data_IF_703410110176
#
_entry.id   IF_703410110176
#
_cell.length_a   1.000
_cell.length_b   1.000
_cell.length_c   1.000
_cell.angle_alpha   90.00
_cell.angle_beta   90.00
_cell.angle_gamma   90.00
#
_symmetry.space_group_name_H-M   'P 1'
#
loop_
_entity.id
_entity.type
_entity.pdbx_description
1 polymer ?
#
# COMPACT_ATOMS: atom_id res chain seq x y z
N UNK A 1 0.13 2.05 -0.60
CA UNK A 1 1.61 1.29 0.26
C UNK A 1 1.62 0.17 -0.56
N UNK A 2 1.12 -0.77 -0.76
CA UNK A 2 0.99 -2.38 -1.37
C UNK A 2 1.51 -1.89 -2.77
N UNK A 3 1.18 -1.40 -3.33
CA UNK A 3 1.86 -0.66 -5.40
C UNK A 3 3.03 -0.32 -4.80
N UNK A 4 3.48 0.74 -3.89
CA UNK A 4 4.71 0.97 -3.85
C UNK A 4 6.02 0.21 -3.35
N UNK A 5 5.69 -0.49 -2.68
CA UNK A 5 6.19 -2.31 -1.97
C UNK A 5 6.40 -2.89 -3.26
N UNK A 6 5.46 -3.01 -4.20
CA UNK A 6 5.46 -4.24 -4.82
C UNK A 6 6.37 -3.90 -6.43
N UNK A 7 5.79 -2.28 -6.76
CA UNK A 7 5.98 -2.11 -8.51
C UNK A 7 7.75 -1.11 -8.01
N UNK A 8 7.54 -0.59 -6.79
CA UNK A 8 8.69 0.83 -6.86
C UNK A 8 9.70 -0.07 -6.24
N UNK A 9 9.16 -0.79 -5.44
CA UNK A 9 10.51 -1.14 -4.58
C UNK A 9 11.26 -2.58 -4.74
N UNK A 10 10.14 -3.32 -5.79
CA UNK A 10 10.47 -4.36 -6.89
C UNK A 10 10.67 -5.41 -5.25
N UNK A 11 9.98 -5.53 -4.62
CA UNK A 11 9.91 -6.50 -2.96
C UNK A 11 8.61 -7.19 -3.42
N UNK A 12 9.24 -8.71 -2.51
CA UNK A 12 7.73 -9.66 -2.93
C UNK A 12 6.08 -9.22 -2.25
N UNK A 13 5.15 -9.40 -2.75
CA UNK A 13 4.33 -8.80 -2.26
C UNK A 13 3.61 -9.68 -1.15
N UNK A 14 4.40 -10.89 -0.74
CA UNK A 14 3.17 -12.14 0.14
C UNK A 14 4.15 -11.62 1.48
N UNK A 15 5.46 -10.75 1.99
CA UNK A 15 6.22 -10.29 2.74
C UNK A 15 5.23 -9.19 2.89
N UNK A 16 4.55 -8.36 2.48
CA UNK A 16 3.28 -7.37 2.83
C UNK A 16 2.22 -7.71 3.34
N UNK A 17 1.80 -8.68 2.83
CA UNK A 17 1.09 -9.48 3.37
C UNK A 17 0.78 -9.86 3.92
N UNK A 18 1.96 -10.79 4.46
CA UNK A 18 2.06 -11.52 5.99
C UNK A 18 2.37 -10.14 6.86
N UNK A 19 2.99 -8.89 6.65
CA UNK A 19 2.85 -8.05 7.80
C UNK A 19 1.53 -7.28 7.86
N UNK A 20 0.84 -7.09 6.87
CA UNK A 20 -0.43 -6.24 7.35
C UNK A 20 -1.31 -7.50 8.19
N UNK A 21 -1.27 -8.74 7.75
CA UNK A 21 -1.70 -9.68 8.74
C UNK A 21 -1.70 -9.87 10.21
N UNK A 22 -0.22 -9.28 10.59
CA UNK A 22 0.00 -8.95 12.05
C UNK A 22 -0.35 -7.76 12.49
N UNK A 23 -0.89 -6.70 11.52
CA UNK A 23 -1.42 -5.56 12.22
C UNK A 23 -2.71 -5.34 11.90
N UNK A 24 -3.44 -5.57 10.83
CA UNK A 24 -4.72 -5.28 10.89
C UNK A 24 -5.81 -6.45 11.78
N UNK A 25 -6.55 -4.76 12.18
CA UNK A 25 -7.59 -4.95 13.27
C UNK A 25 -8.81 -6.09 12.75
N UNK A 26 -9.13 -5.75 11.42
CA UNK A 26 -9.83 -6.35 10.29
C UNK A 26 -9.29 -7.08 9.61
N UNK A 27 -8.15 -7.99 9.65
CA UNK A 27 -7.42 -9.12 9.16
C UNK A 27 -8.81 -9.86 8.13
N UNK A 28 -8.89 -10.02 7.36
CA UNK A 28 -9.48 -11.31 6.48
C UNK A 28 -8.65 -11.62 5.47
N UNK A 29 -8.12 -13.01 5.03
CA UNK A 29 -7.31 -13.58 4.57
C UNK A 29 -7.49 -13.47 2.58
N UNK A 30 -8.88 -13.67 2.69
CA UNK A 30 -9.13 -13.43 1.13
C UNK A 30 -8.76 -12.28 0.86
N UNK A 31 -9.46 -11.17 1.84
CA UNK A 31 -9.11 -9.53 1.04
C UNK A 31 -8.14 -9.48 1.24
N UNK A 32 -7.15 -9.75 1.93
CA UNK A 32 -5.69 -8.86 2.53
C UNK A 32 -4.79 -10.20 1.34
N UNK A 33 -4.48 -11.21 0.80
CA UNK A 33 -4.26 -11.96 -0.01
C UNK A 33 -4.34 -11.06 -1.88
N UNK A 34 -5.68 -11.48 -1.81
CA UNK A 34 -6.15 -10.93 -3.38
C UNK A 34 -5.93 -9.79 -3.37
N UNK A 35 -6.20 -8.45 -2.86
CA UNK A 35 -5.61 -7.08 -2.72
C UNK A 35 -4.30 -6.97 -2.98
N UNK A 36 -3.36 -7.78 -2.33
CA UNK A 36 -1.81 -7.87 -2.19
C UNK A 36 -1.53 -8.47 -3.88
N UNK A 37 -2.30 -9.51 -4.57
CA UNK A 37 -1.87 -10.16 -5.58
C UNK A 37 -2.22 -9.29 -6.98
N UNK A 38 -3.63 -8.22 -6.72
CA UNK A 38 -3.81 -7.48 -7.79
C UNK A 38 -3.33 -6.42 -7.67
N UNK A 39 -2.62 -5.81 -6.67
CA UNK A 39 -1.54 -4.56 -6.88
C UNK A 39 -0.25 -5.04 -7.06
N UNK A 40 0.44 -6.27 -6.87
CA UNK A 40 1.53 -6.46 -7.18
C UNK A 40 1.61 -7.41 -8.74
N UNK A 41 0.40 -7.09 -9.17
CA UNK A 41 0.20 -7.73 -10.81
C UNK A 41 -0.02 -9.00 -11.22
N UNK A 42 0.50 -9.60 -10.24
CA UNK A 42 0.70 -11.07 -10.12
C UNK A 42 -1.13 -11.69 -10.52
N UNK A 43 -1.92 -11.32 -9.94
CA UNK A 43 -3.39 -11.94 -10.38
C UNK A 43 -4.20 -11.75 -11.71
N UNK A 44 -5.34 -11.72 -12.12
CA UNK A 44 -5.76 -11.87 -13.17
C UNK A 44 -6.52 -10.41 -13.93
N UNK A 45 -5.55 -9.29 -13.60
CA UNK A 45 -5.68 -7.84 -14.22
C UNK A 45 -4.64 -8.17 -15.08
N UNK A 46 -4.80 -8.06 -16.16
CA UNK A 46 -4.36 -7.32 -17.41
C UNK A 46 -3.43 -6.26 -17.64
N UNK A 47 -4.20 -5.33 -16.48
CA UNK A 47 -3.50 -3.60 -16.43
C UNK A 47 -2.36 -3.63 -15.71
N UNK A 48 -0.93 -3.29 -16.30
CA UNK A 48 0.03 -2.87 -15.24
C UNK A 48 -0.62 -1.37 -14.58
N UNK A 49 -1.19 -1.01 -13.74
CA UNK A 49 -1.60 0.42 -12.77
C UNK A 49 -0.36 0.15 -11.89
N UNK A 50 0.46 1.18 -12.64
CA UNK A 50 1.46 2.01 -11.58
C UNK A 50 1.47 3.23 -10.80
N UNK A 51 0.84 3.40 -9.58
CA UNK A 51 0.81 4.98 -9.07
C UNK A 51 1.82 5.46 -8.77
N UNK A 52 1.54 6.86 -8.93
CA UNK A 52 2.73 8.18 -8.96
C UNK A 52 2.36 8.51 -7.47
N UNK A 53 3.16 8.32 -6.29
CA UNK A 53 3.09 8.75 -5.47
C UNK A 53 2.50 10.03 -5.38
N UNK A 54 3.69 10.91 -5.33
CA UNK A 54 3.57 12.45 -5.57
C UNK A 54 1.65 13.00 -6.00
N UNK A 55 1.29 12.61 -6.92
CA UNK A 55 0.08 12.61 -7.52
C UNK A 55 -1.24 12.10 -6.94
N UNK A 56 -0.65 10.89 -6.26
CA UNK A 56 -1.89 10.90 -5.35
C UNK A 56 -1.97 11.37 -3.79
N UNK A 57 -0.90 11.58 -3.42
CA UNK A 57 -0.78 12.50 -2.64
C UNK A 57 -1.47 14.10 -2.60
N UNK A 58 -0.75 14.22 -3.71
CA UNK A 58 -1.77 15.86 -4.20
C UNK A 58 -3.31 15.84 -4.20
N UNK A 59 -3.69 14.68 -4.91
CA UNK A 59 -5.17 14.68 -4.81
C UNK A 59 -5.83 14.02 -4.11
N UNK A 60 -5.42 13.28 -2.85
CA UNK A 60 -6.19 12.51 -1.92
C UNK A 60 -6.02 13.40 -0.47
N UNK A 61 -4.56 13.59 0.05
CA UNK A 61 -4.01 14.86 0.72
C UNK A 61 -3.50 16.46 0.58
N UNK A 62 -4.10 17.26 -0.51
CA UNK A 62 -3.90 18.41 -1.01
C UNK A 62 -3.31 19.26 0.13
N UNK A 63 -4.07 19.46 1.51
CA UNK A 63 -3.21 20.22 2.53
C UNK A 63 -2.64 19.57 3.48
N UNK A 64 -1.65 18.50 2.98
CA UNK A 64 -0.91 17.61 4.07
C UNK A 64 -0.95 16.95 5.44
N UNK A 65 -2.54 16.85 5.61
CA UNK A 65 -2.91 16.76 6.98
C UNK A 65 -2.95 15.37 7.61
N UNK A 66 -3.07 14.42 6.68
CA UNK A 66 -2.57 13.12 7.28
C UNK A 66 -1.18 12.82 7.15
N UNK A 67 -0.40 13.38 6.42
CA UNK A 67 1.47 13.44 6.18
C UNK A 67 1.97 13.73 7.43
N UNK A 68 1.48 15.28 7.95
CA UNK A 68 1.63 15.82 9.08
C UNK A 68 0.78 15.21 10.44
N UNK A 69 0.11 14.40 10.43
CA UNK A 69 -0.65 13.73 11.18
C UNK A 69 0.05 12.33 11.81
N UNK A 70 1.15 11.60 10.64
CA UNK A 70 1.83 10.31 10.67
C UNK A 70 3.23 10.24 10.34
N UNK A 71 3.74 11.63 9.89
CA UNK A 71 4.86 11.70 9.77
C UNK A 71 5.29 12.98 10.44
N UNK A 72 5.48 12.23 11.74
CA UNK A 72 5.88 12.91 13.30
C UNK A 72 7.29 12.59 13.30
N UNK A 73 8.38 13.25 13.05
CA UNK A 73 9.68 12.70 13.65
C UNK A 73 9.77 12.78 15.14
N UNK A 74 9.40 13.12 16.12
CA UNK A 74 8.72 12.94 17.53
C UNK A 74 7.74 12.47 17.86
N UNK A 75 7.61 11.33 18.73
CA UNK A 75 6.27 11.23 19.60
C UNK A 75 6.29 11.45 20.57
N UNK A 76 5.63 12.93 20.88
CA UNK A 76 6.06 13.74 22.24
C UNK A 76 7.29 14.32 22.60
#
# INVERSE_FOLDING_TARGET
>A
MASFFAKDLLLDWRIGAAYFESLLIDYDVHSNYGNWMYVAGVGNDPRDRKFNVDTQAERYDANGKFQNLWLQETLF
#
